data_IF_417419145479
#
_entry.id   IF_417419145479
#
_cell.length_a   1.000
_cell.length_b   1.000
_cell.length_c   1.000
_cell.angle_alpha   90.00
_cell.angle_beta   90.00
_cell.angle_gamma   90.00
#
_symmetry.space_group_name_H-M   'P 1'
#
loop_
_entity.id
_entity.type
_entity.pdbx_description
1 polymer ?
#
# COMPACT_ATOMS: atom_id res chain seq x y z
N UNK A 1 2.56 -1.51 5.70
CA UNK A 1 1.30 -0.93 5.12
C UNK A 1 0.04 -0.51 6.05
N UNK A 2 -0.84 0.07 5.98
CA UNK A 2 -1.46 0.73 6.43
C UNK A 2 -3.00 1.05 5.56
N UNK A 3 -4.15 0.75 6.26
CA UNK A 3 -5.43 0.84 5.00
C UNK A 3 -6.29 0.62 5.28
N UNK A 4 -7.37 -0.07 4.92
CA UNK A 4 -8.62 -0.74 4.82
C UNK A 4 -8.43 -1.68 4.17
N UNK A 5 -9.32 -3.11 5.12
CA UNK A 5 -9.92 -4.29 4.01
C UNK A 5 -11.45 -3.88 3.28
N UNK A 6 -11.45 -3.71 2.12
CA UNK A 6 -12.52 -3.30 0.97
C UNK A 6 -13.20 -4.47 1.02
N UNK A 7 -12.71 -5.85 1.12
CA UNK A 7 -13.21 -6.88 0.49
C UNK A 7 -12.54 -8.00 0.78
N UNK A 8 -13.30 -8.92 1.76
CA UNK A 8 -13.03 -10.33 2.09
C UNK A 8 -13.87 -11.42 1.23
N UNK A 9 -13.47 -12.09 0.77
CA UNK A 9 -13.69 -12.89 -0.22
C UNK A 9 -13.09 -14.86 0.71
N UNK A 10 -14.39 -15.19 0.94
CA UNK A 10 -13.98 -16.35 2.00
C UNK A 10 -13.70 -17.89 0.29
N UNK A 11 -13.84 -17.57 -0.46
CA UNK A 11 -13.89 -18.72 -1.49
C UNK A 11 -14.81 -19.54 -1.25
N UNK A 12 -14.62 -20.83 -1.97
CA UNK A 12 -15.48 -22.02 -1.94
C UNK A 12 -14.91 -23.29 -0.86
N UNK A 13 -16.28 -23.34 0.18
CA UNK A 13 -15.90 -24.69 1.45
C UNK A 13 -16.05 -25.81 0.45
N UNK A 14 -15.10 -26.63 -0.18
CA UNK A 14 -15.20 -27.98 -0.29
C UNK A 14 -14.76 -29.00 0.36
N UNK A 15 -15.12 -30.45 0.39
CA UNK A 15 -14.59 -31.00 1.87
C UNK A 15 -13.43 -31.91 1.05
N UNK A 16 -12.54 -31.43 1.70
CA UNK A 16 -10.83 -32.32 1.28
C UNK A 16 -10.01 -31.21 -0.14
N UNK A 17 -10.94 -30.15 -0.33
CA UNK A 17 -9.48 -29.28 -1.32
C UNK A 17 -9.25 -28.08 0.15
N UNK A 18 -8.87 -27.72 -1.06
CA UNK A 18 -7.79 -26.25 0.10
C UNK A 18 -8.94 -24.90 0.00
N UNK A 19 -8.74 -24.18 1.00
CA UNK A 19 -9.57 -23.05 0.39
C UNK A 19 -8.68 -21.70 0.52
N UNK A 20 -9.13 -21.37 -0.96
CA UNK A 20 -8.20 -19.40 -0.86
C UNK A 20 -9.13 -18.85 -0.23
N UNK A 21 -8.51 -17.74 0.56
CA UNK A 21 -9.35 -16.82 1.39
C UNK A 21 -8.36 -15.44 0.55
N UNK A 22 -9.07 -14.75 -0.02
CA UNK A 22 -8.73 -13.08 -0.74
C UNK A 22 -9.00 -12.09 -0.43
N UNK A 23 -8.35 -11.21 0.58
CA UNK A 23 -8.15 -10.22 1.02
C UNK A 23 -7.75 -8.56 0.66
N UNK A 24 -8.98 -8.08 -0.47
CA UNK A 24 -8.18 -6.65 -0.69
C UNK A 24 -8.29 -5.67 -0.04
N UNK A 25 -7.29 -4.80 0.10
CA UNK A 25 -6.99 -3.78 0.81
C UNK A 25 -7.23 -2.19 0.13
N UNK A 26 -7.46 -1.47 0.44
CA UNK A 26 -7.01 -0.01 -0.21
C UNK A 26 -6.12 0.46 1.18
N UNK A 27 -4.91 1.09 0.63
CA UNK A 27 -3.86 1.02 1.29
C UNK A 27 -3.65 2.76 1.25
N UNK A 28 -3.98 3.38 2.68
CA UNK A 28 -3.10 4.97 2.66
C UNK A 28 -2.02 5.13 2.76
N UNK A 29 -1.11 3.83 3.31
CA UNK A 29 0.18 4.03 3.74
C UNK A 29 0.63 2.68 3.14
N UNK A 30 1.91 2.97 2.20
CA UNK A 30 2.26 1.80 1.91
C UNK A 30 3.87 2.12 1.91
N UNK A 31 4.74 1.55 2.61
CA UNK A 31 6.41 1.33 2.55
C UNK A 31 6.91 -0.35 2.38
N UNK A 32 7.68 -0.27 1.17
CA UNK A 32 8.67 -1.59 0.71
C UNK A 32 10.21 -1.28 1.23
N UNK A 33 10.89 -2.06 2.04
CA UNK A 33 11.88 -2.21 2.09
C UNK A 33 12.32 -3.52 1.90
N UNK A 34 13.75 -3.49 1.18
CA UNK A 34 14.64 -4.83 0.55
C UNK A 34 15.78 -4.71 1.06
N UNK A 35 16.64 -5.69 1.86
CA UNK A 35 17.73 -5.44 2.95
C UNK A 35 18.04 -4.63 3.47
N UNK A 36 16.73 -4.37 4.25
CA UNK A 36 17.07 -3.02 5.42
C UNK A 36 16.91 -1.35 4.73
N UNK A 37 17.08 -1.34 3.00
CA UNK A 37 17.05 -0.32 2.27
C UNK A 37 15.59 -0.02 1.86
N UNK A 38 15.29 1.32 2.09
CA UNK A 38 13.40 1.69 1.56
C UNK A 38 13.89 2.01 0.68
N UNK A 39 12.64 1.15 -0.44
CA UNK A 39 12.89 1.91 -1.97
C UNK A 39 11.69 2.02 -2.05
N UNK A 40 10.41 2.38 -1.78
CA UNK A 40 9.37 3.02 -2.52
C UNK A 40 8.31 3.18 -1.01
N UNK A 41 7.94 4.44 -0.46
CA UNK A 41 7.34 5.13 0.43
C UNK A 41 5.47 5.44 -0.55
N UNK A 42 4.84 4.98 -0.50
CA UNK A 42 3.30 6.08 -0.67
C UNK A 42 2.39 6.38 0.35
N UNK A 43 2.80 7.44 0.58
CA UNK A 43 1.37 8.07 1.62
C UNK A 43 0.25 9.07 0.77
N UNK A 44 -1.10 8.38 0.47
CA UNK A 44 -1.51 8.91 0.02
C UNK A 44 -2.57 10.41 0.51
N UNK A 45 -2.53 10.02 1.96
CA UNK A 45 -2.91 11.41 2.75
C UNK A 45 -2.24 12.63 2.79
N UNK A 46 -0.57 12.59 2.98
CA UNK A 46 0.16 13.28 3.05
C UNK A 46 0.73 13.93 1.55
N UNK A 47 0.47 12.72 0.77
CA UNK A 47 0.74 12.97 -0.82
C UNK A 47 2.70 12.84 -0.68
N UNK A 48 3.24 11.65 -0.30
CA UNK A 48 4.08 11.18 -0.17
C UNK A 48 4.44 10.54 -1.07
N UNK A 49 5.45 10.46 -2.10
CA UNK A 49 6.14 9.48 -3.06
C UNK A 49 6.90 9.32 -3.34
N UNK A 50 7.73 8.31 -2.43
CA UNK A 50 9.42 8.16 -2.40
C UNK A 50 9.75 6.81 -3.37
N UNK A 51 10.51 7.33 -4.14
CA UNK A 51 11.31 5.97 -4.75
C UNK A 51 12.52 6.51 -4.60
N UNK A 52 13.69 5.18 -3.61
CA UNK A 52 14.98 4.99 -4.14
C UNK A 52 15.65 6.80 -2.77
N UNK A 53 14.54 6.63 -2.33
CA UNK A 53 14.76 7.68 -0.97
C UNK A 53 14.07 9.33 -1.64
N UNK A 54 13.75 9.40 -3.07
CA UNK A 54 13.50 10.60 -3.90
C UNK A 54 12.02 10.81 -3.71
N UNK A 55 11.94 11.68 -3.30
CA UNK A 55 10.60 12.61 -3.25
C UNK A 55 9.83 12.91 -4.65
N UNK A 56 8.87 12.56 -5.42
CA UNK A 56 8.46 12.67 -6.77
C UNK A 56 7.46 13.72 -6.29
N UNK A 57 6.64 14.07 -5.40
CA UNK A 57 5.14 14.68 -4.95
C UNK A 57 6.06 16.04 -3.80
N UNK A 58 7.17 16.27 -3.78
CA UNK A 58 7.43 17.50 -3.20
C UNK A 58 6.93 18.62 -3.63
N UNK A 59 7.37 18.30 -5.37
CA UNK A 59 7.40 20.09 -6.23
C UNK A 59 5.63 20.12 -6.23
N UNK A 60 4.55 19.08 -6.27
CA UNK A 60 3.40 19.36 -5.86
C UNK A 60 2.92 19.83 -4.73
N UNK A 61 3.11 19.13 -3.92
CA UNK A 61 2.94 19.65 -2.20
C UNK A 61 3.35 20.88 -2.07
N UNK A 62 4.60 21.70 -2.75
CA UNK A 62 4.71 23.10 -2.45
C UNK A 62 3.60 23.93 -3.75
N UNK A 63 3.34 23.41 -4.57
CA UNK A 63 2.68 24.15 -5.35
C UNK A 63 1.22 24.23 -4.63
N UNK A 64 0.91 23.36 -4.21
CA UNK A 64 -0.33 24.05 -3.50
C UNK A 64 -1.00 23.84 -1.88
N UNK A 65 0.62 24.11 -1.35
CA UNK A 65 0.88 24.75 0.13
C UNK A 65 0.74 23.98 0.78
N UNK A 66 1.23 22.73 0.73
CA UNK A 66 1.29 21.59 1.68
C UNK A 66 2.90 20.75 1.92
#
# INVERSE_FOLDING_TARGET
MRGRHKEIDSGDFKQGEDTETKVSTDCTYFKLSIDGKELIEIDTVNMIEKVDGVDLLAAHRKAIGL
#
